data_IF_989792739409
#
_entry.id   IF_989792739409
#
_cell.length_a   1.000
_cell.length_b   1.000
_cell.length_c   1.000
_cell.angle_alpha   90.00
_cell.angle_beta   90.00
_cell.angle_gamma   90.00
#
_symmetry.space_group_name_H-M   'P 1'
#
loop_
_entity.id
_entity.type
_entity.pdbx_description
1 polymer ?
#
# COMPACT_ATOMS: atom_id res chain seq x y z
N UNK A 1 2.29 -24.04 62.96
CA UNK A 1 3.41 -23.10 63.00
C UNK A 1 4.56 -23.33 61.96
N UNK A 2 4.99 -22.49 61.46
CA UNK A 2 4.65 -21.65 60.97
C UNK A 2 5.61 -21.15 59.54
N UNK A 3 5.27 -20.13 58.53
CA UNK A 3 5.86 -20.04 57.15
C UNK A 3 6.95 -19.73 57.23
N UNK A 4 7.98 -19.76 56.25
CA UNK A 4 8.67 -18.57 55.41
C UNK A 4 9.91 -19.07 55.00
N UNK A 5 9.35 -18.84 53.20
CA UNK A 5 9.54 -18.11 52.14
C UNK A 5 10.43 -17.14 51.77
N UNK A 6 11.38 -17.09 51.29
CA UNK A 6 12.63 -16.08 50.79
C UNK A 6 12.87 -16.46 49.14
N UNK A 7 12.11 -15.44 48.59
CA UNK A 7 12.15 -15.72 47.05
C UNK A 7 13.44 -14.38 47.09
N UNK A 8 14.65 -14.48 46.21
CA UNK A 8 15.22 -13.47 45.53
C UNK A 8 15.32 -13.61 44.16
N UNK A 9 14.28 -12.36 43.44
CA UNK A 9 14.63 -11.83 42.29
C UNK A 9 15.75 -11.56 41.16
N UNK A 10 15.75 -12.13 40.79
CA UNK A 10 17.13 -11.65 39.87
C UNK A 10 16.38 -10.82 38.84
N UNK A 11 17.09 -9.27 38.71
CA UNK A 11 16.86 -8.18 37.73
C UNK A 11 16.92 -8.39 36.64
N UNK A 12 16.25 -7.56 35.61
CA UNK A 12 16.45 -7.08 34.52
C UNK A 12 17.07 -6.43 33.85
N UNK A 13 18.11 -6.64 33.54
CA UNK A 13 19.21 -5.77 32.95
C UNK A 13 18.43 -5.02 31.80
N UNK A 14 17.76 -3.56 31.48
CA UNK A 14 17.02 -3.23 30.80
C UNK A 14 18.13 -2.30 30.19
N UNK A 15 19.09 -3.29 28.73
CA UNK A 15 19.85 -2.35 27.79
C UNK A 15 19.45 -1.00 27.06
N UNK A 16 19.63 0.49 27.25
CA UNK A 16 19.53 1.56 26.84
C UNK A 16 19.98 1.38 25.01
N UNK A 17 18.54 1.38 24.41
CA UNK A 17 19.02 1.28 22.95
C UNK A 17 19.43 2.74 22.36
N UNK A 18 20.31 3.20 21.81
CA UNK A 18 20.92 4.33 21.42
C UNK A 18 19.59 5.24 20.85
N UNK A 19 19.95 6.42 20.92
CA UNK A 19 18.83 7.29 20.72
C UNK A 19 19.04 7.54 19.04
N UNK A 20 19.80 6.95 18.12
CA UNK A 20 20.08 7.69 16.95
C UNK A 20 19.75 7.39 16.04
N UNK A 21 18.50 6.30 16.17
CA UNK A 21 17.61 5.37 15.08
C UNK A 21 16.40 6.40 15.09
N UNK A 22 15.92 7.28 15.92
CA UNK A 22 14.43 7.82 15.93
C UNK A 22 14.45 9.08 14.88
N UNK A 23 15.67 9.67 14.30
CA UNK A 23 15.61 11.12 13.54
C UNK A 23 15.05 10.61 12.60
N UNK A 24 15.32 9.79 11.78
CA UNK A 24 14.58 9.48 9.92
C UNK A 24 13.02 9.81 10.19
N UNK A 25 11.85 9.22 10.92
CA UNK A 25 10.49 9.72 10.97
C UNK A 25 10.12 10.79 11.46
N UNK A 26 10.76 12.02 12.18
CA UNK A 26 11.14 13.31 11.88
C UNK A 26 10.74 14.52 10.91
N UNK A 27 11.37 13.80 10.22
CA UNK A 27 12.29 14.48 8.55
C UNK A 27 10.36 14.51 7.64
N UNK A 28 9.49 14.00 7.67
CA UNK A 28 8.48 13.93 7.10
C UNK A 28 7.19 14.50 7.16
N UNK A 29 7.15 15.45 8.38
CA UNK A 29 6.29 16.10 9.02
C UNK A 29 6.79 17.75 9.06
N UNK A 30 7.55 18.39 8.60
CA UNK A 30 8.09 19.80 8.74
C UNK A 30 7.61 20.74 7.75
N UNK A 31 6.04 21.32 7.73
CA UNK A 31 5.33 22.21 6.84
C UNK A 31 6.34 23.09 6.17
N UNK A 32 7.28 23.14 6.38
CA UNK A 32 8.22 24.46 5.72
C UNK A 32 9.13 24.61 4.89
N UNK A 33 8.99 23.25 3.76
CA UNK A 33 9.71 23.46 2.86
C UNK A 33 9.00 23.22 1.19
N UNK A 34 7.89 23.65 0.90
CA UNK A 34 7.47 23.65 -0.36
C UNK A 34 7.10 25.52 -0.67
N UNK A 35 7.97 26.45 -0.66
CA UNK A 35 7.48 27.41 -1.89
C UNK A 35 8.92 27.69 -2.91
N UNK A 36 8.04 27.14 -4.13
CA UNK A 36 8.52 27.33 -5.31
C UNK A 36 7.07 27.91 -6.09
N UNK A 37 7.89 29.31 -6.50
CA UNK A 37 7.24 30.26 -7.39
C UNK A 37 7.29 29.67 -8.49
N UNK A 38 6.44 29.81 -9.50
CA UNK A 38 6.21 29.06 -10.34
C UNK A 38 6.24 30.45 -11.88
N UNK A 39 7.19 30.72 -12.78
CA UNK A 39 6.85 31.60 -13.89
C UNK A 39 5.58 31.60 -14.34
N UNK A 40 5.13 33.17 -15.09
CA UNK A 40 3.68 33.39 -15.98
C UNK A 40 4.23 32.95 -17.50
N UNK A 41 3.11 32.25 -17.74
CA UNK A 41 3.72 32.06 -19.51
C UNK A 41 1.94 32.54 -19.96
N UNK A 42 2.78 34.33 -20.78
CA UNK A 42 1.26 34.62 -21.65
C UNK A 42 1.66 34.05 -23.14
N UNK A 43 0.51 34.55 -23.94
CA UNK A 43 0.84 34.50 -25.29
C UNK A 43 0.70 32.37 -26.33
N UNK A 44 0.36 32.40 -26.90
CA UNK A 44 -0.31 33.81 -28.44
C UNK A 44 -1.90 32.64 -28.90
N UNK A 45 -3.07 33.55 -29.23
CA UNK A 45 -3.79 33.17 -30.24
C UNK A 45 -3.37 33.27 -31.66
N UNK A 46 -3.66 32.02 -31.95
CA UNK A 46 -3.35 32.13 -34.04
C UNK A 46 -4.75 31.67 -34.55
N UNK A 47 -5.22 32.28 -35.08
CA UNK A 47 -6.53 32.68 -35.98
C UNK A 47 -6.14 31.31 -37.11
N UNK A 48 -7.64 30.80 -36.94
CA UNK A 48 -8.20 29.46 -38.03
C UNK A 48 -8.37 30.67 -38.91
N UNK A 49 -8.42 29.93 -40.25
CA UNK A 49 -8.99 30.24 -41.29
C UNK A 49 -8.34 29.95 -42.96
N UNK A 50 -9.83 29.28 -43.68
CA UNK A 50 -9.23 28.58 -45.13
C UNK A 50 -8.28 27.60 -45.34
N UNK A 51 -9.41 26.31 -45.36
CA UNK A 51 -8.86 24.96 -46.02
C UNK A 51 -10.50 24.30 -46.04
N UNK A 52 -10.83 24.12 -47.36
CA UNK A 52 -12.41 23.34 -47.80
C UNK A 52 -12.48 22.07 -47.22
N UNK A 53 -13.89 21.72 -46.78
CA UNK A 53 -14.27 20.90 -45.90
C UNK A 53 -13.99 19.52 -46.71
N UNK A 54 -13.89 19.45 -47.36
CA UNK A 54 -13.67 17.68 -48.43
C UNK A 54 -11.97 17.11 -48.43
N UNK A 55 -11.15 18.55 -48.09
CA UNK A 55 -9.51 18.13 -48.03
C UNK A 55 -9.39 17.82 -46.13
N UNK A 56 -10.12 18.13 -45.33
CA UNK A 56 -10.34 17.50 -44.10
C UNK A 56 -10.63 16.29 -43.80
N UNK A 57 -11.15 15.67 -44.50
CA UNK A 57 -11.64 14.16 -44.60
C UNK A 57 -10.71 13.21 -44.68
N UNK A 58 -9.86 13.57 -45.93
CA UNK A 58 -9.07 12.52 -46.33
C UNK A 58 -8.00 12.68 -45.73
N UNK A 59 -7.25 13.71 -45.10
CA UNK A 59 -5.82 13.89 -44.51
C UNK A 59 -5.75 13.45 -42.87
N UNK A 60 -7.22 13.27 -42.31
CA UNK A 60 -7.87 12.63 -40.64
C UNK A 60 -7.43 10.98 -40.83
N UNK A 61 -7.72 10.87 -42.30
CA UNK A 61 -8.11 9.22 -42.47
C UNK A 61 -6.56 8.48 -42.61
N UNK A 62 -5.73 9.77 -43.42
CA UNK A 62 -4.27 9.13 -44.06
C UNK A 62 -3.20 9.31 -42.65
N UNK A 63 -3.59 9.75 -41.71
CA UNK A 63 -2.59 10.21 -40.53
C UNK A 63 -3.09 8.86 -39.74
N UNK A 64 -4.15 7.98 -39.30
CA UNK A 64 -4.46 6.50 -39.40
C UNK A 64 -3.76 5.37 -39.60
N UNK A 65 -3.04 5.44 -40.69
CA UNK A 65 -2.13 4.27 -41.11
C UNK A 65 -0.71 4.22 -40.30
N UNK A 66 -0.25 4.07 -39.12
CA UNK A 66 1.14 3.96 -39.05
C UNK A 66 1.65 4.85 -38.32
N UNK A 67 0.75 5.04 -36.85
CA UNK A 67 1.26 5.70 -35.81
C UNK A 67 1.37 4.43 -34.62
N UNK A 68 2.39 3.97 -34.41
CA UNK A 68 2.45 2.20 -33.29
C UNK A 68 1.84 3.29 -32.27
N UNK A 69 0.76 3.22 -31.39
CA UNK A 69 0.82 4.12 -30.56
C UNK A 69 1.13 2.62 -29.58
N UNK A 70 1.85 2.85 -28.89
CA UNK A 70 2.77 2.14 -27.82
C UNK A 70 1.75 2.09 -26.60
N UNK A 71 1.65 0.69 -26.71
CA UNK A 71 0.38 0.74 -25.36
C UNK A 71 0.32 1.20 -24.01
N UNK A 72 -0.24 2.35 -23.52
CA UNK A 72 -0.42 3.22 -22.49
C UNK A 72 -0.16 2.12 -21.42
N UNK A 73 1.02 1.81 -20.84
CA UNK A 73 1.49 1.03 -19.41
C UNK A 73 0.39 1.63 -18.82
N UNK A 74 -0.57 0.64 -18.07
CA UNK A 74 -2.09 1.15 -17.29
C UNK A 74 -0.67 1.20 -16.08
N UNK A 75 -0.82 2.43 -15.49
CA UNK A 75 -0.12 2.31 -13.48
C UNK A 75 -0.70 1.44 -13.10
N UNK A 76 0.74 0.74 -12.27
CA UNK A 76 0.57 -0.32 -11.32
C UNK A 76 -0.95 -0.14 -10.41
N UNK A 77 -0.86 0.99 -9.93
CA UNK A 77 -2.41 1.60 -8.70
C UNK A 77 -3.75 0.57 -9.63
N UNK A 78 -3.89 1.52 -11.11
CA UNK A 78 -4.56 1.10 -11.72
C UNK A 78 -5.26 -0.44 -12.50
N UNK A 79 -3.98 -1.40 -12.58
CA UNK A 79 -4.19 -2.33 -13.15
C UNK A 79 -4.07 -3.01 -11.51
N UNK A 80 -3.92 -3.11 -10.17
CA UNK A 80 -4.44 -3.44 -8.83
C UNK A 80 -6.16 -3.44 -8.46
N UNK A 81 -6.08 -2.18 -9.04
CA UNK A 81 -7.83 -1.53 -8.70
C UNK A 81 -8.61 -2.64 -9.87
N UNK A 82 -7.84 -2.92 -10.83
CA UNK A 82 -8.76 -3.91 -12.07
C UNK A 82 -9.24 -4.95 -11.34
N UNK A 83 -7.75 -5.64 -10.77
CA UNK A 83 -8.13 -6.94 -10.01
C UNK A 83 -9.30 -7.18 -9.20
N UNK A 84 -8.91 -6.02 -7.76
CA UNK A 84 -9.79 -6.10 -6.71
C UNK A 84 -11.57 -6.03 -7.38
N UNK A 85 -11.55 -4.96 -8.45
CA UNK A 85 -12.91 -5.26 -8.53
C UNK A 85 -13.37 -6.58 -9.24
N UNK A 86 -12.65 -7.06 -10.13
CA UNK A 86 -12.73 -8.70 -10.81
C UNK A 86 -12.67 -9.96 -9.42
N UNK A 87 -12.20 -9.69 -8.65
CA UNK A 87 -12.36 -10.88 -7.24
C UNK A 87 -13.27 -10.80 -6.25
N UNK A 88 -13.37 -9.19 -6.45
CA UNK A 88 -14.21 -8.83 -4.85
C UNK A 88 -15.53 -8.16 -4.73
N UNK A 89 -16.73 -8.09 -4.22
CA UNK A 89 -17.83 -7.83 -4.51
C UNK A 89 -17.82 -6.04 -3.93
N UNK A 90 -18.59 -5.21 -4.75
CA UNK A 90 -18.64 -4.03 -4.11
C UNK A 90 -18.30 -3.38 -2.63
N UNK A 91 -19.15 -4.16 -2.12
CA UNK A 91 -18.95 -3.98 -0.60
C UNK A 91 -17.63 -4.47 0.63
N UNK A 92 -16.83 -5.17 -0.39
CA UNK A 92 -15.74 -5.58 -0.06
C UNK A 92 -14.25 -4.54 -0.17
N UNK A 93 -14.33 -4.90 -1.93
CA UNK A 93 -13.11 -3.86 -2.42
C UNK A 93 -13.61 -2.27 -2.19
N UNK A 94 -14.70 -1.58 -1.83
CA UNK A 94 -14.95 -0.74 -1.01
C UNK A 94 -14.94 -0.25 0.36
N UNK A 95 -14.46 -1.35 0.99
CA UNK A 95 -14.52 -1.47 2.64
C UNK A 95 -13.08 -1.10 3.18
N UNK A 96 -12.97 0.22 3.99
CA UNK A 96 -11.55 0.95 4.34
C UNK A 96 -11.39 0.00 5.88
N UNK A 97 -12.00 -0.69 6.28
CA UNK A 97 -11.55 -2.15 7.67
C UNK A 97 -10.98 -3.01 6.93
N UNK A 98 -11.36 -3.41 6.15
CA UNK A 98 -10.90 -4.55 5.47
C UNK A 98 -10.03 -4.22 4.45
N UNK A 99 -9.65 -3.16 3.97
CA UNK A 99 -8.22 -2.68 3.21
C UNK A 99 -7.26 -2.53 4.29
N UNK A 100 -7.80 -1.51 5.09
CA UNK A 100 -6.61 -1.18 6.29
C UNK A 100 -6.29 -2.81 6.76
N UNK A 101 -7.13 -3.59 7.68
CA UNK A 101 -6.64 -5.49 8.07
C UNK A 101 -5.73 -5.84 6.98
N UNK A 102 -5.94 -6.13 5.77
CA UNK A 102 -5.04 -6.95 4.44
C UNK A 102 -4.11 -5.85 4.23
N UNK A 103 -3.69 -4.37 4.68
CA UNK A 103 -2.39 -3.83 4.47
C UNK A 103 -1.67 -4.09 5.62
N UNK A 104 -2.16 -4.25 6.85
CA UNK A 104 -1.52 -4.62 8.26
C UNK A 104 -0.73 -6.02 7.76
N UNK A 105 -1.71 -6.74 7.61
CA UNK A 105 -1.10 -8.05 7.58
C UNK A 105 -0.15 -8.35 6.59
N UNK A 106 -0.08 -7.63 5.22
CA UNK A 106 1.33 -7.81 4.95
C UNK A 106 2.12 -6.88 4.93
N UNK A 107 1.78 -6.05 5.76
CA UNK A 107 3.40 -5.58 6.44
C UNK A 107 3.46 -6.28 7.66
N UNK A 108 2.74 -7.11 8.00
CA UNK A 108 3.25 -7.95 9.15
C UNK A 108 3.93 -9.09 8.87
N UNK A 109 3.73 -9.72 7.76
CA UNK A 109 4.01 -10.69 6.98
C UNK A 109 5.31 -10.27 6.65
N UNK A 110 5.77 -9.24 5.96
CA UNK A 110 7.20 -8.55 5.20
C UNK A 110 8.24 -8.39 6.56
N UNK A 111 7.46 -8.06 7.70
CA UNK A 111 8.63 -8.03 8.98
C UNK A 111 8.65 -9.19 9.23
N UNK A 112 7.59 -9.65 9.39
CA UNK A 112 8.09 -11.40 10.05
C UNK A 112 9.29 -12.33 9.39
N UNK A 113 9.18 -11.82 7.96
CA UNK A 113 10.37 -12.64 7.29
C UNK A 113 11.67 -12.17 7.60
N UNK A 114 11.68 -11.20 8.04
CA UNK A 114 12.62 -10.53 8.15
C UNK A 114 13.08 -10.48 9.26
N UNK A 115 12.59 -11.15 10.43
CA UNK A 115 12.58 -11.62 11.63
C UNK A 115 12.62 -9.96 12.64
N UNK A 116 11.64 -9.43 12.13
CA UNK A 116 11.27 -8.44 13.42
C UNK A 116 10.80 -8.63 14.43
N UNK A 117 10.49 -8.49 15.55
CA UNK A 117 10.39 -8.97 17.23
C UNK A 117 9.25 -8.72 17.14
N UNK A 118 8.05 -9.34 16.99
CA UNK A 118 6.32 -8.98 17.72
C UNK A 118 6.04 -8.53 18.81
N UNK A 119 7.41 -8.61 19.40
CA UNK A 119 7.07 -7.79 20.69
C UNK A 119 7.01 -6.45 20.53
N UNK A 120 8.18 -5.98 20.01
CA UNK A 120 7.89 -4.52 19.47
C UNK A 120 6.50 -3.58 18.76
N UNK A 121 5.59 -4.94 17.98
CA UNK A 121 4.69 -4.29 17.57
C UNK A 121 3.48 -3.50 18.75
N UNK A 122 3.00 -4.05 19.14
CA UNK A 122 2.23 -3.36 19.98
C UNK A 122 2.91 -1.84 20.61
N UNK A 123 3.83 -2.11 21.39
CA UNK A 123 4.64 -0.79 21.25
C UNK A 123 4.24 0.30 20.19
N UNK A 124 4.45 0.18 19.02
CA UNK A 124 4.49 0.92 17.73
C UNK A 124 2.94 1.58 17.65
N UNK A 125 1.98 0.37 18.08
CA UNK A 125 0.86 0.94 17.89
C UNK A 125 0.69 1.70 19.30
N UNK A 126 0.61 2.01 20.26
CA UNK A 126 0.64 2.96 21.14
C UNK A 126 1.18 3.84 21.04
N UNK A 127 2.34 4.19 20.64
CA UNK A 127 3.22 5.18 19.92
C UNK A 127 2.30 6.05 18.94
N UNK A 128 2.12 5.40 17.52
CA UNK A 128 0.85 6.38 17.05
C UNK A 128 -0.17 6.20 17.30
N UNK A 129 -1.40 5.57 18.21
CA UNK A 129 -2.16 6.01 18.61
C UNK A 129 -2.23 7.27 19.07
N UNK A 130 -0.87 7.46 19.87
CA UNK A 130 -1.25 8.62 20.89
C UNK A 130 -0.38 9.85 20.14
N UNK A 131 -0.66 10.10 18.97
CA UNK A 131 -0.13 11.32 18.19
C UNK A 131 -1.71 11.96 17.63
N UNK A 132 -1.50 12.82 17.23
CA UNK A 132 -2.94 13.72 16.50
C UNK A 132 -2.82 12.46 15.43
N UNK A 133 -4.47 12.87 15.04
CA UNK A 133 -4.51 11.79 13.55
C UNK A 133 -4.60 12.58 12.67
N UNK A 134 -3.49 12.28 11.36
CA UNK A 134 -2.30 13.06 10.36
C UNK A 134 -3.41 12.87 9.08
N UNK A 135 -3.08 13.29 7.53
CA UNK A 135 -4.13 13.90 6.91
C UNK A 135 -3.45 12.49 6.16
N UNK A 136 -4.77 11.53 5.34
CA UNK A 136 -4.85 10.47 4.58
C UNK A 136 -3.86 10.51 3.77
N UNK A 137 -3.29 11.82 2.72
CA UNK A 137 -2.50 11.70 1.30
C UNK A 137 -0.92 11.66 1.99
N UNK A 138 -0.73 12.55 3.09
CA UNK A 138 0.52 12.68 3.88
C UNK A 138 0.95 11.30 4.34
N UNK A 139 -0.02 10.63 5.26
CA UNK A 139 0.23 9.46 5.75
C UNK A 139 0.48 8.45 4.35
N UNK A 140 0.01 8.40 3.42
CA UNK A 140 0.55 7.29 2.11
C UNK A 140 1.52 7.49 1.82
N UNK A 141 2.25 8.93 1.61
CA UNK A 141 3.12 9.34 1.36
C UNK A 141 4.05 8.48 2.20
N UNK A 142 4.02 8.51 3.57
CA UNK A 142 5.05 8.46 4.42
C UNK A 142 4.82 6.69 4.63
N UNK A 143 3.99 6.28 4.02
CA UNK A 143 3.84 4.59 4.23
C UNK A 143 4.65 4.17 2.42
N UNK A 144 4.40 4.82 1.97
CA UNK A 144 5.34 4.90 0.28
C UNK A 144 6.66 5.10 0.16
N UNK A 145 7.17 6.17 1.01
CA UNK A 145 8.43 6.32 1.24
C UNK A 145 9.54 5.20 2.05
N UNK A 146 8.38 4.78 3.27
CA UNK A 146 9.18 3.99 4.50
C UNK A 146 8.95 2.48 4.00
N UNK A 147 8.46 2.14 2.95
CA UNK A 147 7.97 0.68 2.66
C UNK A 147 9.51 1.12 1.41
N UNK A 148 9.75 2.20 0.49
CA UNK A 148 10.93 2.38 -0.48
C UNK A 148 12.39 2.01 0.35
N UNK A 149 12.46 2.35 1.44
CA UNK A 149 13.88 2.76 2.58
C UNK A 149 13.64 1.35 2.98
N UNK A 150 13.07 0.52 3.41
CA UNK A 150 12.75 -0.90 4.12
C UNK A 150 13.51 -2.03 2.39
N UNK A 151 12.62 -1.68 1.69
CA UNK A 151 13.29 -2.59 0.60
C UNK A 151 14.51 -2.51 0.21
N UNK A 152 14.87 -1.23 0.35
CA UNK A 152 16.53 -0.98 -0.11
C UNK A 152 17.25 -1.75 0.97
N UNK A 153 17.11 -1.57 2.25
CA UNK A 153 17.42 -2.09 3.13
C UNK A 153 17.70 -3.64 3.20
N UNK A 154 16.44 -4.08 2.60
CA UNK A 154 16.43 -5.61 2.60
C UNK A 154 16.90 -5.87 1.36
N UNK A 155 17.66 -5.32 0.04
CA UNK A 155 18.29 -5.60 -0.79
C UNK A 155 16.68 -6.28 -1.77
N UNK A 156 15.63 -5.94 -1.64
CA UNK A 156 14.42 -6.39 -2.85
C UNK A 156 14.09 -4.68 -3.30
N UNK A 157 14.30 -4.95 -4.91
CA UNK A 157 13.48 -3.96 -5.26
C UNK A 157 11.58 -4.37 -5.67
N UNK A 158 11.53 -2.98 -4.73
CA UNK A 158 9.63 -2.96 -4.66
C UNK A 158 8.77 -3.08 -5.99
N UNK A 159 9.46 -2.67 -6.78
CA UNK A 159 8.13 -2.38 -7.79
C UNK A 159 8.54 -3.99 -9.13
N UNK A 160 9.56 -4.64 -9.50
CA UNK A 160 9.60 -5.78 -9.58
C UNK A 160 8.76 -6.97 -8.61
N UNK A 161 8.81 -6.91 -7.26
CA UNK A 161 8.66 -7.42 -6.36
C UNK A 161 6.45 -7.28 -6.36
N UNK A 162 5.95 -6.04 -6.70
CA UNK A 162 5.30 -5.67 -6.86
C UNK A 162 4.09 -6.33 -8.43
N UNK A 163 5.36 -5.97 -9.86
CA UNK A 163 4.51 -6.64 -10.76
C UNK A 163 4.84 -8.29 -10.36
N UNK A 164 5.63 -9.01 -9.68
CA UNK A 164 5.97 -10.64 -9.84
C UNK A 164 4.32 -10.92 -9.07
N UNK A 165 4.05 -10.35 -7.71
CA UNK A 165 2.90 -10.76 -7.22
C UNK A 165 1.68 -10.33 -8.55
N UNK A 166 1.48 -8.96 -8.87
CA UNK A 166 0.02 -8.99 -9.55
C UNK A 166 0.23 -9.64 -10.61
N UNK A 167 1.25 -10.03 -11.23
CA UNK A 167 1.16 -10.97 -12.14
C UNK A 167 0.81 -12.66 -11.94
N UNK A 168 1.02 -12.64 -10.08
CA UNK A 168 0.59 -14.03 -10.12
C UNK A 168 -0.83 -14.24 -9.57
N UNK A 169 -1.18 -13.10 -9.03
CA UNK A 169 -2.88 -12.83 -8.19
C UNK A 169 -3.29 -13.06 -9.28
N UNK A 170 -3.09 -12.18 -10.28
CA UNK A 170 -4.44 -12.06 -11.94
C UNK A 170 -4.04 -13.95 -12.62
N UNK A 171 -3.62 -14.53 -12.17
CA UNK A 171 -3.87 -15.78 -12.93
C UNK A 171 -5.24 -16.55 -12.70
N UNK A 172 -6.03 -16.82 -13.76
CA UNK A 172 -7.30 -17.36 -13.32
C UNK A 172 -7.61 -18.36 -12.29
N UNK A 173 -6.68 -19.08 -12.24
CA UNK A 173 -7.01 -20.07 -11.16
C UNK A 173 -6.73 -19.36 -9.53
N UNK A 174 -5.85 -18.61 -9.34
CA UNK A 174 -5.98 -17.51 -8.43
C UNK A 174 -6.73 -16.88 -7.66
N UNK A 175 -7.37 -16.21 -8.80
CA UNK A 175 -8.68 -14.98 -8.63
C UNK A 175 -9.86 -16.39 -8.47
N UNK A 176 -9.55 -17.17 -8.88
CA UNK A 176 -10.86 -18.43 -8.32
C UNK A 176 -10.55 -18.73 -7.26
N UNK A 177 -9.36 -19.22 -6.93
CA UNK A 177 -9.43 -19.20 -5.14
C UNK A 177 -9.58 -18.24 -4.27
N UNK A 178 -9.28 -17.44 -4.46
CA UNK A 178 -9.47 -16.04 -3.96
C UNK A 178 -11.36 -15.71 -4.09
N UNK A 179 -12.02 -16.12 -4.56
CA UNK A 179 -13.30 -15.88 -5.16
C UNK A 179 -14.01 -16.84 -4.01
N UNK A 180 -13.62 -17.97 -3.81
CA UNK A 180 -14.32 -19.03 -3.16
C UNK A 180 -13.86 -19.02 -1.67
N UNK A 181 -12.38 -18.73 -1.08
CA UNK A 181 -12.29 -18.01 -0.16
C UNK A 181 -13.57 -17.09 0.87
N UNK A 182 -13.36 -15.68 -0.30
CA UNK A 182 -14.32 -14.91 -0.09
C UNK A 182 -15.66 -14.95 0.38
N UNK A 183 -16.39 -16.02 -0.75
CA UNK A 183 -17.33 -16.26 -0.90
C UNK A 183 -18.25 -17.37 0.70
N UNK A 184 -16.77 -17.97 1.03
CA UNK A 184 -16.77 -18.42 2.45
C UNK A 184 -17.04 -17.79 3.41
N UNK A 185 -16.25 -16.76 3.41
CA UNK A 185 -16.08 -15.81 4.44
C UNK A 185 -17.56 -14.90 4.66
N UNK A 186 -18.12 -14.69 3.76
CA UNK A 186 -19.44 -13.89 3.52
C UNK A 186 -20.48 -14.90 4.27
N UNK A 187 -20.64 -16.38 4.15
CA UNK A 187 -21.45 -17.19 4.68
C UNK A 187 -21.48 -17.42 5.98
N UNK A 188 -20.50 -16.92 6.95
CA UNK A 188 -20.04 -16.90 8.35
C UNK A 188 -20.35 -15.56 8.84
N UNK A 189 -20.55 -14.37 8.56
CA UNK A 189 -21.09 -13.02 8.82
C UNK A 189 -20.10 -12.81 9.98
N UNK A 190 -19.02 -13.02 9.56
CA UNK A 190 -17.82 -12.75 10.94
C UNK A 190 -17.19 -11.24 10.89
N UNK A 191 -17.54 -10.53 11.46
CA UNK A 191 -17.27 -9.38 12.26
C UNK A 191 -15.73 -8.97 12.86
N UNK A 192 -14.81 -9.98 12.39
CA UNK A 192 -14.09 -9.54 13.25
C UNK A 192 -12.58 -10.18 12.38
N UNK A 193 -11.51 -9.47 12.43
CA UNK A 193 -10.66 -9.28 11.73
C UNK A 193 -9.44 -10.62 10.90
N UNK A 194 -9.68 -11.62 11.94
CA UNK A 194 -9.47 -13.08 11.49
C UNK A 194 -10.60 -14.30 11.22
N UNK A 195 -10.52 -14.98 11.09
CA UNK A 195 -11.29 -15.85 10.94
C UNK A 195 -11.39 -16.68 12.36
N UNK A 196 -11.70 -16.73 13.69
CA UNK A 196 -12.34 -17.29 14.18
C UNK A 196 -11.43 -18.50 14.25
N UNK A 197 -11.07 -19.62 15.52
CA UNK A 197 -10.13 -20.71 15.20
C UNK A 197 -10.81 -21.63 14.85
N UNK A 198 -11.00 -22.26 13.58
CA UNK A 198 -11.54 -23.17 12.64
C UNK A 198 -10.16 -24.41 13.18
N UNK A 199 -11.01 -25.29 13.54
CA UNK A 199 -10.26 -26.62 14.03
C UNK A 199 -9.54 -26.96 13.03
N UNK A 200 -8.62 -26.73 13.43
CA UNK A 200 -7.17 -27.88 13.39
C UNK A 200 -7.91 -29.28 12.33
N UNK A 201 -7.91 -29.34 11.18
CA UNK A 201 -8.00 -30.86 10.85
C UNK A 201 -6.98 -31.29 11.14
N UNK A 202 -7.08 -32.97 11.52
CA UNK A 202 -6.22 -33.95 11.15
C UNK A 202 -4.97 -34.18 10.40
#
# INVERSE_FOLDING_TARGET
MADSNRSTTRAHESGDLPQGLWAACRWLSDPAMFHLSGPDNTECDVHQDDLSEEGRFLSVLARFVSAGVAPVMQKYQTRVAHWLAKCFRPSQYNNMVERGDRLLEEVLELLQAHGYDRHRVATLVEYVYGRPVGEPSQEMGGVMVTLAAFATVAGLDMDAAGETELARITRPEVMEKVRIKQESKNALHFDTPLPGPGCAQP
#
